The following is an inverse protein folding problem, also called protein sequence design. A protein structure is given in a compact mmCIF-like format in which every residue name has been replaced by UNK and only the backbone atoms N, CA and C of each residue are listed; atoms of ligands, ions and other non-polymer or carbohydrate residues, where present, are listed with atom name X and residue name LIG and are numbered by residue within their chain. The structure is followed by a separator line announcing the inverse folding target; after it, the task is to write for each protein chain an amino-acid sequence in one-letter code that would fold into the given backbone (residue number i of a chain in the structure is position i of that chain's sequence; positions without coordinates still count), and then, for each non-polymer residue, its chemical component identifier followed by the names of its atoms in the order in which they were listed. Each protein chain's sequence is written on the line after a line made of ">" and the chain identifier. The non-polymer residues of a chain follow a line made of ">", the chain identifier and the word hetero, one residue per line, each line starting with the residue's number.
data_IF_058509518490
#
_entry.id   IF_058509518490
#
_cell.length_a   1.000
_cell.length_b   1.000
_cell.length_c   1.000
_cell.angle_alpha   90.00
_cell.angle_beta   90.00
_cell.angle_gamma   90.00
#
_symmetry.space_group_name_H-M   'P 1'
#
loop_
_entity.id
_entity.type
_entity.pdbx_description
1 polymer ?
#
# COMPACT_ATOMS: atom_id res chain seq x y z
N UNK A 1 -30.82 3.36 9.01
CA UNK A 1 -29.64 4.58 8.22
C UNK A 1 -29.01 4.70 8.93
N UNK A 2 -29.02 5.34 10.53
CA UNK A 2 -27.33 5.80 11.06
C UNK A 2 -26.19 5.31 11.45
N UNK A 3 -26.75 3.89 11.66
CA UNK A 3 -25.38 3.02 12.01
C UNK A 3 -25.01 2.83 10.87
N UNK A 4 -25.15 2.48 9.26
CA UNK A 4 -24.61 2.14 7.97
C UNK A 4 -24.23 3.42 7.84
N UNK A 5 -24.57 4.58 8.08
CA UNK A 5 -23.97 5.64 7.74
C UNK A 5 -22.32 6.34 8.48
N UNK A 6 -22.99 5.66 9.92
CA UNK A 6 -21.65 6.17 10.90
C UNK A 6 -20.32 4.67 10.30
N UNK A 7 -20.78 3.55 10.01
CA UNK A 7 -19.65 2.61 9.15
C UNK A 7 -19.11 3.15 7.69
N UNK A 8 -19.28 3.70 7.15
CA UNK A 8 -19.26 4.20 5.97
C UNK A 8 -18.50 5.31 6.19
N UNK A 9 -18.57 6.09 7.23
CA UNK A 9 -17.98 7.28 7.63
C UNK A 9 -16.53 7.09 8.40
N UNK A 10 -16.80 5.93 9.13
CA UNK A 10 -15.39 5.33 9.46
C UNK A 10 -14.33 4.72 8.52
N UNK A 11 -15.01 3.92 7.25
CA UNK A 11 -14.20 3.51 6.52
C UNK A 11 -13.25 4.16 5.44
N UNK A 12 -14.13 5.52 5.15
CA UNK A 12 -14.06 6.65 4.47
C UNK A 12 -12.41 6.97 4.94
N UNK A 13 -12.60 7.28 6.50
CA UNK A 13 -11.38 8.11 7.60
C UNK A 13 -10.43 7.07 7.48
N UNK A 14 -10.66 6.19 7.62
CA UNK A 14 -9.22 4.91 7.33
C UNK A 14 -8.78 4.78 6.14
N UNK A 15 -9.56 4.99 5.18
CA UNK A 15 -9.31 4.60 3.24
C UNK A 15 -8.05 5.90 3.40
N UNK A 16 -8.62 7.42 3.80
CA UNK A 16 -7.89 8.41 4.19
C UNK A 16 -6.94 8.66 4.58
N UNK A 17 -7.21 8.17 5.55
CA UNK A 17 -5.39 8.03 6.60
C UNK A 17 -4.41 7.05 5.95
N UNK A 18 -4.53 6.61 4.95
CA UNK A 18 -3.46 5.25 4.53
C UNK A 18 -3.47 5.84 2.80
N UNK A 19 -4.11 6.91 2.58
CA UNK A 19 -3.75 7.61 0.88
C UNK A 19 -2.97 8.49 1.78
N UNK A 20 -2.97 9.08 2.85
CA UNK A 20 -1.90 10.21 3.44
C UNK A 20 -0.24 9.39 3.85
N UNK A 21 -0.86 8.60 4.58
CA UNK A 21 0.55 7.70 4.86
C UNK A 21 1.06 7.13 3.31
N UNK A 22 0.09 6.68 2.49
CA UNK A 22 0.89 6.26 0.94
C UNK A 22 1.99 7.21 0.02
N UNK A 23 1.09 8.60 0.17
CA UNK A 23 1.25 9.62 -0.23
C UNK A 23 2.28 9.91 0.18
N UNK A 24 3.45 10.08 1.67
CA UNK A 24 4.56 10.42 2.32
C UNK A 24 5.03 9.34 1.94
N UNK A 25 4.91 8.38 2.19
CA UNK A 25 5.95 6.82 1.70
C UNK A 25 6.32 6.98 0.69
N UNK A 26 5.29 7.22 -0.39
CA UNK A 26 5.85 7.65 -1.81
C UNK A 26 6.51 8.46 -2.24
N UNK A 27 6.60 9.50 -1.25
CA UNK A 27 7.84 10.57 -1.59
C UNK A 27 9.40 10.48 -0.73
N UNK A 28 9.12 9.48 -0.25
CA UNK A 28 10.07 9.64 1.03
C UNK A 28 11.89 9.21 0.06
N UNK A 29 12.98 9.23 0.11
CA UNK A 29 14.22 9.25 -0.36
C UNK A 29 14.53 8.08 -0.30
N UNK A 30 13.86 7.59 0.68
CA UNK A 30 14.26 5.74 0.74
C UNK A 30 13.50 4.80 -0.46
N UNK A 31 11.70 5.28 -0.71
CA UNK A 31 11.57 4.85 -1.83
C UNK A 31 12.24 5.16 -3.19
N UNK A 32 11.74 6.86 -3.64
CA UNK A 32 12.09 7.29 -4.94
C UNK A 32 13.59 6.55 -5.30
N UNK A 33 14.43 6.48 -4.76
CA UNK A 33 16.01 6.52 -4.62
C UNK A 33 16.46 4.84 -4.87
N UNK A 34 14.90 3.68 -3.88
CA UNK A 34 15.39 2.46 -4.01
C UNK A 34 16.18 2.47 -3.25
N UNK A 35 16.28 2.90 -1.76
CA UNK A 35 17.46 2.06 -0.92
C UNK A 35 16.93 0.85 -0.65
N UNK A 36 17.34 -0.61 -1.14
CA UNK A 36 16.88 -1.50 -0.29
C UNK A 36 17.88 -2.30 0.92
N UNK A 37 18.38 -1.44 1.24
CA UNK A 37 19.15 -1.79 2.41
C UNK A 37 18.20 -0.98 3.53
N UNK A 38 17.67 0.32 3.58
CA UNK A 38 17.09 0.83 4.04
C UNK A 38 15.23 1.07 4.68
N UNK A 39 14.95 0.05 3.18
CA UNK A 39 13.40 0.53 3.05
C UNK A 39 12.58 -0.68 3.68
N UNK A 40 13.19 -1.88 3.47
CA UNK A 40 12.96 -3.13 4.64
C UNK A 40 12.34 -2.81 6.39
N UNK A 41 13.51 -2.39 6.81
CA UNK A 41 13.57 -2.16 8.19
C UNK A 41 13.10 -0.73 8.60
N UNK A 42 12.46 0.23 7.28
CA UNK A 42 11.94 1.08 7.69
C UNK A 42 10.69 0.70 7.80
N UNK A 43 10.03 0.35 6.40
CA UNK A 43 8.50 -0.07 6.24
C UNK A 43 7.86 -1.22 7.88
N UNK A 44 9.11 -1.89 8.19
CA UNK A 44 8.78 -3.31 8.82
C UNK A 44 8.13 -2.03 10.92
N UNK A 45 9.21 -1.29 11.39
CA UNK A 45 8.60 -0.06 12.07
C UNK A 45 7.58 0.47 11.82
N UNK A 46 7.68 1.21 10.53
CA UNK A 46 5.95 1.87 10.51
C UNK A 46 5.09 1.04 10.44
N UNK A 47 4.86 -0.39 9.94
CA UNK A 47 4.20 -1.25 10.39
C UNK A 47 3.69 -1.83 11.65
N UNK A 48 4.68 -1.93 12.77
CA UNK A 48 4.59 -1.76 14.27
C UNK A 48 4.05 -1.04 14.57
N UNK A 49 4.09 -0.23 14.35
CA UNK A 49 3.41 1.87 14.66
C UNK A 49 2.12 1.67 14.78
N UNK A 50 1.84 1.02 13.11
CA UNK A 50 0.33 1.19 12.65
C UNK A 50 -0.17 -0.12 12.60
N UNK A 51 -0.44 -0.74 13.48
CA UNK A 51 -0.83 -2.26 13.55
C UNK A 51 -2.32 -2.40 12.77
N UNK A 52 -2.94 -1.61 11.91
CA UNK A 52 -4.03 -1.76 11.02
C UNK A 52 -3.09 -2.30 9.68
N UNK A 53 -1.86 -2.07 9.17
CA UNK A 53 -1.72 -2.19 8.25
C UNK A 53 -1.19 -4.15 8.83
N UNK A 54 -1.35 -5.29 7.34
CA UNK A 54 -0.45 -6.64 7.69
C UNK A 54 0.84 -6.33 7.00
N UNK A 55 0.94 -5.27 5.91
CA UNK A 55 1.98 -5.07 5.02
C UNK A 55 1.80 -3.94 4.70
N UNK A 56 3.04 -3.26 4.47
CA UNK A 56 3.72 -2.49 3.67
C UNK A 56 5.15 -2.46 2.91
N UNK A 57 4.61 -1.96 1.36
CA UNK A 57 5.99 -2.34 0.58
C UNK A 57 5.67 -1.62 -0.87
N UNK A 58 7.04 -1.41 -1.47
CA UNK A 58 6.95 -0.89 -2.66
C UNK A 58 7.35 -1.79 -3.72
N UNK A 59 6.83 -1.44 -4.70
CA UNK A 59 6.92 -2.76 -6.20
C UNK A 59 7.31 -1.58 -7.28
N UNK A 60 7.84 -2.34 -8.11
CA UNK A 60 8.33 -1.93 -9.48
C UNK A 60 7.26 -1.46 -10.69
N UNK A 61 8.00 -0.60 -11.85
CA UNK A 61 6.61 -0.61 -13.19
C UNK A 61 6.44 -2.04 -13.05
N UNK A 62 7.43 -3.37 -13.17
CA UNK A 62 6.85 -4.32 -13.40
C UNK A 62 6.19 -5.60 -12.63
N UNK A 63 5.39 -4.60 -11.04
CA UNK A 63 4.60 -5.07 -10.29
C UNK A 63 5.36 -6.41 -9.39
N UNK A 64 6.60 -6.11 -9.20
CA UNK A 64 7.31 -7.02 -7.98
C UNK A 64 7.85 -6.24 -6.97
N UNK A 65 7.44 -6.43 -6.06
CA UNK A 65 7.48 -5.84 -4.64
C UNK A 65 9.42 -5.76 -4.19
N UNK A 66 10.37 -4.77 -4.54
CA UNK A 66 11.53 -4.78 -4.05
C UNK A 66 11.92 -4.35 -2.50
N UNK A 67 11.08 -3.99 -2.15
CA UNK A 67 10.25 -3.39 -0.58
C UNK A 67 9.59 -3.70 -0.12
N UNK A 68 9.75 -4.18 1.42
CA UNK A 68 8.46 -4.86 2.36
C UNK A 68 8.61 -4.59 3.85
N UNK A 69 7.70 -4.54 4.42
CA UNK A 69 8.01 -4.72 6.27
C UNK A 69 7.72 -6.12 6.18
N UNK A 70 7.45 -6.93 5.43
CA UNK A 70 7.80 -8.41 5.68
C UNK A 70 8.72 -8.69 4.63
N UNK A 71 8.42 -9.44 3.61
CA UNK A 71 9.54 -10.12 2.49
C UNK A 71 9.04 -9.56 0.92
N UNK A 72 10.40 -9.13 0.13
CA UNK A 72 10.13 -8.83 -0.96
C UNK A 72 9.70 -9.66 -1.68
N UNK A 73 10.00 -9.51 -3.47
CA UNK A 73 9.96 -10.51 -4.58
C UNK A 73 8.41 -11.21 -4.59
N UNK A 74 7.75 -10.75 -3.72
CA UNK A 74 6.04 -10.97 -4.57
C UNK A 74 5.65 -10.11 -5.47
N UNK A 75 4.99 -11.16 -6.91
CA UNK A 75 4.85 -10.40 -7.68
C UNK A 75 3.21 -9.91 -7.52
N UNK A 76 2.76 -8.52 -7.89
CA UNK A 76 1.49 -7.56 -7.17
C UNK A 76 0.64 -7.66 -8.89
N UNK A 77 1.58 -7.17 -9.83
CA UNK A 77 1.16 -6.68 -11.45
C UNK A 77 -0.38 -7.33 -11.22
N UNK A 78 -0.94 -8.68 -11.25
CA UNK A 78 -2.48 -9.03 -11.70
C UNK A 78 -3.27 -8.47 -10.53
N UNK A 79 -2.64 -7.53 -9.27
CA UNK A 79 -3.67 -7.30 -8.71
C UNK A 79 -4.64 -5.75 -8.59
N UNK A 80 -5.53 -5.69 -8.91
CA UNK A 80 -6.55 -4.43 -9.17
C UNK A 80 -6.05 -3.45 -8.39
N UNK A 81 -5.47 -3.12 -7.56
CA UNK A 81 -5.19 -2.12 -6.91
C UNK A 81 -3.85 -1.63 -7.24
N UNK A 82 -2.82 -2.06 -7.61
CA UNK A 82 -2.02 -2.08 -8.47
C UNK A 82 -1.92 -1.45 -9.88
N UNK A 83 -2.97 -2.38 -10.63
CA UNK A 83 -3.46 -1.89 -12.03
C UNK A 83 -3.92 -0.28 -12.16
N UNK A 84 -4.75 -0.30 -10.96
CA UNK A 84 -5.36 1.09 -11.34
C UNK A 84 -4.78 2.32 -10.92
N UNK A 85 -3.71 2.10 -9.78
CA UNK A 85 -2.57 2.83 -9.37
C UNK A 85 -1.52 3.23 -10.74
N UNK A 86 -1.35 2.08 -11.86
CA UNK A 86 -0.79 2.35 -12.39
C UNK A 86 -0.99 2.95 -13.84
N UNK A 87 -2.35 2.42 -14.07
CA UNK A 87 -2.84 3.05 -15.18
C UNK A 87 -3.72 4.79 -15.27
N UNK A 88 -3.69 4.54 -13.76
CA UNK A 88 -4.49 6.37 -13.47
C UNK A 88 -3.51 7.14 -13.26
N UNK A 89 -2.44 6.71 -12.39
CA UNK A 89 -1.52 7.57 -11.84
C UNK A 89 -2.29 8.07 -10.32
N UNK A 90 -3.26 8.14 -10.05
CA UNK A 90 -3.65 7.87 -9.01
C UNK A 90 -3.76 7.03 -7.34
N UNK A 91 -3.86 7.55 -6.64
CA UNK A 91 -4.26 6.51 -5.05
C UNK A 91 -5.56 5.47 -5.81
N UNK A 92 -5.49 4.27 -5.75
CA UNK A 92 -6.38 2.88 -6.05
C UNK A 92 -6.76 2.41 -4.51
N UNK A 93 -7.79 2.43 -4.46
CA UNK A 93 -8.37 1.61 -3.66
C UNK A 93 -9.03 -0.24 -4.19
N UNK A 94 -7.63 -1.06 -3.84
CA UNK A 94 -7.81 -2.28 -4.38
C UNK A 94 -9.52 -2.67 -4.33
N UNK A 95 -9.22 -4.71 -4.51
CA UNK A 95 -10.08 -5.51 -3.89
C UNK A 95 -10.22 -5.71 -2.74
N UNK A 96 -11.00 -6.53 -1.67
CA UNK A 96 -10.55 -7.70 -0.88
C UNK A 96 -9.27 -8.66 -1.58
N UNK A 97 -8.51 -8.98 -0.54
CA UNK A 97 -7.68 -10.17 -1.09
C UNK A 97 -7.21 -11.04 -0.05
N UNK A 98 -6.89 -12.12 0.30
CA UNK A 98 -6.07 -12.81 1.23
C UNK A 98 -4.35 -12.33 1.15
N UNK A 99 -3.99 -12.02 1.63
CA UNK A 99 -2.61 -11.39 1.80
C UNK A 99 -1.36 -12.49 1.45
N UNK A 100 -0.97 -12.85 -0.25
CA UNK A 100 -0.05 -14.14 -0.48
C UNK A 100 1.80 -14.06 0.83
N UNK A 101 1.52 -13.69 1.69
CA UNK A 101 2.51 -13.19 2.61
C UNK A 101 2.08 -13.88 3.54
N UNK A 102 1.10 -12.96 4.41
CA UNK A 102 0.33 -12.64 5.47
C UNK A 102 -0.94 -14.09 5.81
N UNK A 103 -1.56 -14.18 4.45
CA UNK A 103 -2.82 -15.09 4.68
C UNK A 103 -3.83 -14.38 5.51
N UNK A 104 -4.27 -13.13 5.78
CA UNK A 104 -4.74 -12.14 6.49
C UNK A 104 -5.88 -11.52 5.25
N UNK A 105 -7.13 -11.38 5.53
CA UNK A 105 -7.70 -10.55 4.90
C UNK A 105 -7.93 -9.37 4.62
N UNK A 106 -7.11 -9.00 3.47
CA UNK A 106 -6.95 -7.37 3.26
C UNK A 106 -7.21 -6.78 2.10
N UNK A 107 -8.13 -5.27 2.97
CA UNK A 107 -8.53 -4.11 1.90
C UNK A 107 -6.53 -4.04 0.99
N UNK A 108 -6.63 -4.21 -0.55
CA UNK A 108 -5.34 -3.77 -0.76
C UNK A 108 -5.02 -1.77 -1.02
N UNK A 109 -4.23 -1.35 -0.49
CA UNK A 109 -4.23 0.16 -1.03
C UNK A 109 -2.91 0.78 -1.50
N UNK A 110 -2.90 1.11 -2.76
CA UNK A 110 -2.11 1.42 -3.73
C UNK A 110 -1.43 3.38 -3.96
N UNK A 111 -0.58 3.44 -4.15
CA UNK A 111 -0.37 5.00 -4.72
C UNK A 111 0.51 4.99 -5.47
N UNK A 112 0.94 5.36 -6.64
CA UNK A 112 2.26 5.38 -7.87
C UNK A 112 3.07 6.45 -7.44
N UNK A 113 4.19 6.21 -7.51
CA UNK A 113 5.13 7.85 -7.21
C UNK A 113 5.75 7.18 -8.60
N UNK A 114 6.37 8.73 -9.22
CA UNK A 114 7.08 8.92 -10.34
C UNK A 114 8.39 8.64 -10.44
N UNK A 115 9.50 9.16 -11.68
CA UNK A 115 10.88 9.43 -11.30
C UNK A 115 10.53 10.80 -11.70
N UNK A 116 11.73 11.38 -11.47
CA UNK A 116 12.16 12.70 -11.62
C UNK A 116 11.86 13.68 -13.49
N UNK A 117 11.50 12.49 -14.34
CA UNK A 117 11.13 12.65 -15.50
C UNK A 117 9.36 12.55 -15.25
N UNK A 118 8.44 12.40 -14.74
CA UNK A 118 7.41 11.68 -14.42
C UNK A 118 6.96 10.85 -14.92
N UNK A 119 7.66 9.71 -15.21
CA UNK A 119 7.27 8.62 -15.69
C UNK A 119 6.75 7.37 -14.46
N UNK A 120 6.33 6.54 -14.82
CA UNK A 120 5.90 5.82 -13.69
C UNK A 120 7.10 5.29 -13.01
N UNK A 121 7.33 5.14 -11.83
CA UNK A 121 8.48 4.79 -11.00
C UNK A 121 8.17 3.17 -10.43
N UNK A 122 6.77 3.41 -10.27
CA UNK A 122 6.64 2.27 -9.06
C UNK A 122 5.10 2.68 -8.63
N UNK A 123 4.62 1.62 -7.30
CA UNK A 123 3.63 1.72 -6.70
C UNK A 123 3.93 1.43 -4.95
N UNK A 124 3.68 2.22 -4.07
CA UNK A 124 3.80 1.89 -2.56
C UNK A 124 2.23 1.11 -2.08
N UNK A 125 2.01 0.34 -1.95
CA UNK A 125 1.05 -0.20 -1.61
C UNK A 125 0.91 -0.51 0.39
N UNK A 126 -0.12 -0.91 0.64
CA UNK A 126 -0.60 -1.01 1.99
C UNK A 126 -1.82 -2.16 2.14
N UNK A 127 -1.39 -3.55 2.75
CA UNK A 127 -2.86 -4.33 3.45
C UNK A 127 -3.67 -4.34 4.21
N UNK A 128 -4.63 -3.35 4.18
CA UNK A 128 -5.54 -3.06 5.48
C UNK A 128 -6.42 -4.31 6.03
N UNK A 129 -6.10 -4.25 7.28
CA UNK A 129 -6.42 -5.50 7.58
C UNK A 129 -7.79 -5.58 8.17
N UNK A 130 -8.34 -6.32 7.28
CA UNK A 130 -10.41 -6.18 7.96
C UNK A 130 -10.68 -6.73 9.17
N UNK A 131 -9.99 -7.77 9.98
CA UNK A 131 -10.34 -8.33 10.78
C UNK A 131 -10.33 -7.02 11.89
N UNK A 132 -9.19 -6.13 12.33
CA UNK A 132 -9.48 -5.19 12.39
C UNK A 132 -10.33 -4.08 12.54
N UNK A 133 -11.44 -4.07 11.44
CA UNK A 133 -12.75 -2.89 11.27
C UNK A 133 -13.69 -3.68 11.69
N UNK A 134 -13.69 -4.38 11.91
CA UNK A 134 -14.97 -5.48 11.72
C UNK A 134 -15.10 -5.68 13.64
#
# INVERSE_FOLDING_TARGET
>A
MRLAQLAAAEQRRIVEGARQLLTVLSMLPIIQERDEARCGPTLARLRDEFPVYTVLGAAGPDGVIWCSSTRPGTDISDRPGFRRAAETGRFAVGGYVVGRVTARRTLNLSMPFHDGEGRLAGVVNAGLDLDRLA
#
